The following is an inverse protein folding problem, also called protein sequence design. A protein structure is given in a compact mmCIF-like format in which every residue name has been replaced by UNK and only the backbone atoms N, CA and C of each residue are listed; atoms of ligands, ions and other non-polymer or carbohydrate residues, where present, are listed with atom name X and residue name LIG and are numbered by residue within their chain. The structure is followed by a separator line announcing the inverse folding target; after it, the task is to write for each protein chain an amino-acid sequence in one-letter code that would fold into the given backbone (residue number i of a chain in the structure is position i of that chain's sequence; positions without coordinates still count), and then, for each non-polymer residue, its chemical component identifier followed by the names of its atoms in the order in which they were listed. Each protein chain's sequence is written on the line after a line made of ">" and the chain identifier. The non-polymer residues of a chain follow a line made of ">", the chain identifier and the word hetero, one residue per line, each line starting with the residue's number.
data_IF_854735399699
#
_entry.id   IF_854735399699
#
_cell.length_a   1.000
_cell.length_b   1.000
_cell.length_c   1.000
_cell.angle_alpha   90.00
_cell.angle_beta   90.00
_cell.angle_gamma   90.00
#
_symmetry.space_group_name_H-M   'P 1'
#
loop_
_entity.id
_entity.type
_entity.pdbx_description
1 polymer ?
#
# COMPACT_ATOMS: atom_id res chain seq x y z
N UNK A 1 9.18 -24.54 -18.01
CA UNK A 1 7.94 -23.09 -18.79
C UNK A 1 7.12 -22.86 -17.93
N UNK A 2 7.88 -22.00 -17.32
CA UNK A 2 6.75 -20.68 -16.73
C UNK A 2 5.94 -19.68 -17.70
N UNK A 3 4.83 -19.75 -18.18
CA UNK A 3 3.83 -19.64 -18.61
C UNK A 3 4.12 -17.73 -18.34
N UNK A 4 4.23 -16.66 -17.92
CA UNK A 4 3.92 -15.18 -18.22
C UNK A 4 2.67 -14.81 -18.70
N UNK A 5 1.82 -14.81 -18.13
CA UNK A 5 0.31 -14.27 -18.70
C UNK A 5 -0.04 -13.43 -18.47
N UNK A 6 0.19 -12.13 -18.91
CA UNK A 6 0.03 -10.86 -19.07
C UNK A 6 -1.45 -11.06 -19.36
N UNK A 7 -2.13 -10.74 -17.82
CA UNK A 7 -3.18 -9.95 -17.99
C UNK A 7 -3.45 -8.71 -18.26
N UNK A 8 -3.98 -8.02 -18.90
CA UNK A 8 -4.33 -6.85 -19.54
C UNK A 8 -2.98 -5.85 -19.50
N UNK A 9 -2.86 -5.08 -20.36
CA UNK A 9 -1.62 -3.80 -19.88
C UNK A 9 -1.57 -3.54 -18.59
N UNK A 10 -1.30 -4.23 -17.45
CA UNK A 10 -0.88 -3.36 -16.22
C UNK A 10 -0.16 -2.29 -16.29
N UNK A 11 -1.16 -0.94 -16.12
CA UNK A 11 -0.11 0.27 -16.03
C UNK A 11 0.56 0.50 -15.10
N UNK A 12 1.79 0.79 -14.86
CA UNK A 12 2.73 0.99 -14.39
C UNK A 12 3.52 2.46 -14.66
N UNK A 13 3.14 2.59 -12.78
CA UNK A 13 3.31 4.18 -12.47
C UNK A 13 4.68 4.53 -11.79
N UNK A 14 4.56 5.54 -10.82
CA UNK A 14 5.55 6.12 -9.93
C UNK A 14 5.05 6.87 -9.21
N UNK A 15 5.76 6.25 -7.77
CA UNK A 15 5.08 7.29 -6.63
C UNK A 15 6.81 8.06 -6.03
N UNK A 16 6.73 8.73 -5.26
CA UNK A 16 7.66 9.34 -4.59
C UNK A 16 6.84 9.63 -2.93
N UNK A 17 7.90 8.85 -2.17
CA UNK A 17 7.50 8.77 -0.72
C UNK A 17 8.35 10.06 -0.46
N UNK A 18 6.99 10.64 0.26
CA UNK A 18 7.33 12.25 1.43
C UNK A 18 7.16 12.47 2.48
N UNK A 19 6.79 11.23 3.39
CA UNK A 19 6.20 11.17 4.74
C UNK A 19 6.62 10.01 5.42
N UNK A 20 6.94 10.09 6.66
CA UNK A 20 8.04 9.43 7.68
C UNK A 20 7.09 7.98 7.82
N UNK A 21 5.78 8.42 7.67
CA UNK A 21 5.07 6.75 8.45
C UNK A 21 5.05 5.77 7.81
N UNK A 22 6.09 5.30 6.64
CA UNK A 22 6.38 3.81 6.16
C UNK A 22 7.59 3.73 6.87
N UNK A 23 8.17 4.51 7.81
CA UNK A 23 9.52 4.07 8.12
C UNK A 23 9.59 2.71 9.08
N UNK A 24 10.62 1.94 9.06
CA UNK A 24 11.89 1.88 8.63
C UNK A 24 11.86 1.39 7.21
N UNK A 25 10.59 0.88 6.50
CA UNK A 25 10.45 -0.09 5.15
C UNK A 25 10.74 1.05 4.35
N UNK A 26 10.58 2.27 3.96
CA UNK A 26 10.71 3.25 3.30
C UNK A 26 10.82 4.65 3.76
N UNK A 27 11.75 5.69 3.73
CA UNK A 27 11.94 6.73 4.00
C UNK A 27 11.53 7.76 2.87
N UNK A 28 11.41 8.95 3.22
CA UNK A 28 11.22 10.12 2.37
C UNK A 28 12.34 10.89 0.86
N UNK A 29 11.63 10.53 0.22
CA UNK A 29 12.40 10.79 -1.35
C UNK A 29 12.33 8.94 -2.10
N UNK A 30 12.67 8.24 -1.58
CA UNK A 30 12.57 6.96 -2.07
C UNK A 30 11.27 6.74 -3.17
N UNK A 31 11.31 6.63 -4.20
CA UNK A 31 11.04 6.05 -5.82
C UNK A 31 10.62 5.02 -6.06
N UNK A 32 9.49 5.02 -6.10
CA UNK A 32 8.42 3.57 -5.80
C UNK A 32 8.08 3.21 -7.44
N UNK A 33 8.01 1.72 -7.69
CA UNK A 33 7.22 1.04 -8.72
C UNK A 33 5.99 0.63 -8.45
N UNK A 34 5.19 1.34 -8.81
CA UNK A 34 3.53 1.22 -8.88
C UNK A 34 3.12 0.23 -9.47
N UNK A 35 2.50 -0.75 -9.57
CA UNK A 35 1.68 -1.46 -10.42
C UNK A 35 -0.08 -1.47 -10.26
N UNK A 36 -0.45 -0.68 -11.01
CA UNK A 36 -1.97 -0.39 -11.00
C UNK A 36 -2.78 -2.16 -11.57
N UNK A 37 -4.07 -1.70 -10.90
CA UNK A 37 -4.48 -2.75 -11.51
C UNK A 37 -4.02 -4.62 -10.89
N UNK A 38 -2.83 -4.70 -9.98
CA UNK A 38 -2.75 -5.96 -10.01
C UNK A 38 -3.64 -6.15 -8.37
N UNK A 39 -3.65 -7.26 -8.32
CA UNK A 39 -4.20 -8.56 -6.87
C UNK A 39 -3.47 -7.58 -5.64
N UNK A 40 -4.24 -6.54 -4.88
CA UNK A 40 -3.53 -6.62 -3.26
C UNK A 40 -3.42 -7.49 -2.36
N UNK A 41 -2.81 -7.52 -1.44
CA UNK A 41 -2.58 -9.37 -0.32
C UNK A 41 -1.88 -8.18 1.17
N UNK A 42 -2.43 -9.10 1.63
CA UNK A 42 -1.69 -8.74 3.09
C UNK A 42 -0.33 -8.66 2.75
N UNK A 43 0.37 -7.56 3.61
CA UNK A 43 1.50 -7.07 3.73
C UNK A 43 1.79 -6.33 2.49
N UNK A 44 1.51 -6.17 1.37
CA UNK A 44 1.46 -5.51 0.00
C UNK A 44 1.74 -3.70 1.24
N UNK A 45 2.58 -3.16 0.24
CA UNK A 45 2.79 -1.85 0.65
C UNK A 45 1.85 -1.16 -0.92
N UNK A 46 1.01 -0.58 -0.30
CA UNK A 46 0.16 0.29 -1.43
C UNK A 46 -0.32 1.58 -1.87
N UNK A 47 -0.37 2.27 -2.88
CA UNK A 47 -0.51 3.56 -3.15
C UNK A 47 -2.36 3.54 -2.90
N UNK A 48 -2.96 4.61 -2.26
CA UNK A 48 -4.25 4.81 -1.85
C UNK A 48 -4.78 6.22 -1.72
N UNK A 49 -5.99 6.30 -2.01
CA UNK A 49 -6.53 7.49 -1.67
C UNK A 49 -7.55 7.59 -0.48
N UNK A 50 -7.53 8.72 -0.08
CA UNK A 50 -8.15 8.74 1.10
C UNK A 50 -9.39 9.63 1.00
N UNK A 51 -10.47 9.83 2.07
CA UNK A 51 -11.79 10.22 1.11
C UNK A 51 -11.69 11.50 0.79
N UNK A 52 -10.83 12.06 1.54
CA UNK A 52 -10.13 13.97 1.47
C UNK A 52 -9.73 14.54 0.29
N UNK A 53 -9.19 13.10 -0.87
CA UNK A 53 -8.43 13.10 -2.20
C UNK A 53 -6.80 13.15 -2.00
N UNK A 54 -6.06 12.90 0.00
CA UNK A 54 -5.19 12.66 -0.60
C UNK A 54 -4.47 11.08 -0.87
N UNK A 55 -3.49 11.64 -1.55
CA UNK A 55 -2.63 9.93 -1.73
C UNK A 55 -1.31 9.72 -0.66
N UNK A 56 -1.56 8.58 -0.49
CA UNK A 56 -1.02 7.69 0.81
C UNK A 56 0.19 7.09 0.35
N UNK A 57 0.59 6.35 0.80
CA UNK A 57 1.52 5.23 0.61
C UNK A 57 1.61 4.59 1.90
N UNK A 58 0.59 3.03 2.18
CA UNK A 58 0.53 2.27 3.21
C UNK A 58 1.03 0.63 3.11
N UNK A 59 0.62 0.37 4.27
CA UNK A 59 0.67 -1.09 4.10
C UNK A 59 -0.50 -2.01 4.50
N UNK A 60 -0.89 -2.42 3.15
CA UNK A 60 -2.26 -3.61 3.18
C UNK A 60 -2.24 -4.76 4.93
N UNK A 61 -2.94 -4.38 5.56
CA UNK A 61 -2.66 -5.21 6.81
C UNK A 61 -3.31 -6.43 6.51
N UNK A 62 -4.76 -6.04 6.21
CA UNK A 62 -6.05 -7.08 6.10
C UNK A 62 -7.00 -6.81 4.82
N UNK A 63 -7.51 -7.55 4.34
CA UNK A 63 -8.86 -7.29 3.57
C UNK A 63 -10.46 -7.09 4.68
N UNK A 64 -10.74 -5.95 4.41
CA UNK A 64 -12.44 -5.58 5.07
C UNK A 64 -13.15 -4.96 4.66
N UNK A 65 -14.26 -5.47 4.99
CA UNK A 65 -15.56 -4.93 4.56
C UNK A 65 -15.57 -3.55 4.69
N UNK A 66 -15.97 -2.40 3.75
CA UNK A 66 -16.50 -0.94 4.54
C UNK A 66 -17.61 -0.72 5.40
N UNK A 67 -18.09 0.44 5.38
CA UNK A 67 -19.47 0.70 6.45
C UNK A 67 -20.59 0.46 5.32
N UNK A 68 -20.39 0.15 4.30
CA UNK A 68 -21.37 -0.26 3.20
C UNK A 68 -21.48 -1.51 2.63
N UNK A 69 -20.84 -2.77 3.03
CA UNK A 69 -20.62 -3.79 2.95
C UNK A 69 -19.65 -4.01 1.36
N UNK A 70 -19.16 -3.01 1.01
CA UNK A 70 -17.64 -2.88 -0.13
C UNK A 70 -16.47 -3.48 0.10
N UNK A 71 -15.66 -4.70 -0.34
CA UNK A 71 -14.87 -4.64 -0.16
C UNK A 71 -14.04 -3.68 -0.51
N UNK A 72 -13.06 -3.47 0.73
CA UNK A 72 -11.32 -2.80 1.14
C UNK A 72 -10.54 -3.43 2.04
N UNK A 73 -9.51 -2.21 2.31
CA UNK A 73 -8.78 -2.75 2.55
C UNK A 73 -8.22 -1.76 4.38
N UNK A 74 -7.82 -2.68 5.29
CA UNK A 74 -7.24 -1.94 6.83
C UNK A 74 -5.88 -1.66 6.36
N UNK A 75 -5.99 -0.48 5.82
CA UNK A 75 -3.97 0.06 5.50
C UNK A 75 -3.85 0.88 7.16
N UNK A 76 -2.62 0.62 7.24
CA UNK A 76 -1.78 0.93 8.43
C UNK A 76 0.13 1.60 7.85
N UNK A 77 0.16 2.14 8.53
CA UNK A 77 1.53 2.84 8.77
C UNK A 77 2.72 2.21 9.65
N UNK A 78 3.92 1.57 8.72
CA UNK A 78 4.52 0.96 9.38
C UNK A 78 5.31 1.61 10.65
N UNK A 79 5.54 3.32 10.57
CA UNK A 79 5.51 4.30 12.05
C UNK A 79 4.30 4.17 12.66
N UNK A 80 3.34 3.12 13.21
CA UNK A 80 2.21 3.67 13.75
C UNK A 80 2.10 5.02 14.77
N UNK A 81 3.03 5.91 15.33
CA UNK A 81 3.07 6.70 16.32
C UNK A 81 3.02 8.29 14.83
N UNK A 82 3.52 7.86 13.83
CA UNK A 82 4.10 8.94 12.97
C UNK A 82 2.41 9.23 11.71
N UNK A 83 1.76 9.71 11.41
CA UNK A 83 0.85 10.32 10.56
C UNK A 83 -0.66 9.27 10.47
N UNK A 84 -1.20 9.47 9.26
CA UNK A 84 -2.49 9.15 9.49
C UNK A 84 -2.76 7.83 8.84
N UNK A 85 -3.36 6.91 8.96
CA UNK A 85 -4.12 5.59 8.23
C UNK A 85 -5.34 5.28 8.48
N UNK A 86 -5.92 3.67 8.55
CA UNK A 86 -6.86 3.07 9.27
C UNK A 86 -7.29 3.74 10.31
N UNK A 87 -6.40 3.33 11.15
CA UNK A 87 -7.11 3.20 12.56
C UNK A 87 -7.87 4.85 13.05
N UNK A 88 -7.60 5.78 11.82
CA UNK A 88 -8.13 7.30 12.33
C UNK A 88 -9.55 7.70 10.95
N UNK A 89 -8.81 7.01 10.06
CA UNK A 89 -10.15 7.10 8.69
C UNK A 89 -10.80 5.56 8.36
N UNK A 90 -10.98 4.68 9.08
CA UNK A 90 -11.13 3.57 8.93
C UNK A 90 -10.57 2.89 7.27
N UNK A 91 -11.21 1.88 7.34
CA UNK A 91 -11.08 1.03 6.11
C UNK A 91 -11.47 1.60 4.72
N UNK A 92 -10.47 1.36 3.81
CA UNK A 92 -10.19 2.11 2.52
C UNK A 92 -10.70 1.41 1.27
N UNK A 93 -11.85 1.91 0.74
CA UNK A 93 -12.44 0.61 -0.46
C UNK A 93 -11.16 0.47 -1.79
N UNK A 94 -11.50 -0.68 -1.99
CA UNK A 94 -10.76 -1.48 -2.99
C UNK A 94 -10.62 -0.55 -4.30
N UNK A 95 -11.30 0.33 -4.60
CA UNK A 95 -11.32 0.85 -5.75
C UNK A 95 -10.84 2.29 -5.41
N UNK A 96 -10.41 2.63 -4.16
CA UNK A 96 -9.28 3.79 -3.67
C UNK A 96 -7.95 3.18 -3.07
N UNK A 97 -7.95 2.04 -3.69
CA UNK A 97 -6.76 1.36 -3.89
C UNK A 97 -5.79 1.10 -5.44
N UNK A 98 -4.95 2.61 -5.60
CA UNK A 98 -4.74 2.92 -6.83
C UNK A 98 -3.45 1.65 -7.16
N UNK A 99 -3.25 0.85 -6.64
CA UNK A 99 -1.84 -0.28 -6.49
C UNK A 99 -0.71 -0.50 -5.55
N UNK A 100 -0.28 -1.70 -6.43
CA UNK A 100 1.06 -2.12 -5.33
C UNK A 100 2.33 -1.49 -5.85
N UNK A 101 3.19 -0.99 -4.47
CA UNK A 101 4.56 -0.71 -5.01
C UNK A 101 5.21 -2.14 -4.93
N UNK A 102 5.68 -2.61 -5.88
CA UNK A 102 6.60 -3.64 -6.06
C UNK A 102 7.68 -3.65 -6.06
N UNK A 103 8.27 -1.94 -6.16
CA UNK A 103 9.72 -1.81 -6.10
C UNK A 103 10.49 -0.62 -5.42
N UNK A 104 11.28 -0.61 -5.02
CA UNK A 104 12.29 0.73 -4.51
C UNK A 104 12.93 0.89 -5.91
N UNK A 105 12.94 1.88 -6.86
CA UNK A 105 13.55 2.55 -7.93
C UNK A 105 14.87 3.53 -7.64
N UNK A 106 14.95 4.16 -6.62
CA UNK A 106 16.03 5.13 -5.66
C UNK A 106 15.74 5.42 -4.56
N UNK A 107 16.23 5.50 -3.67
CA UNK A 107 17.80 5.95 -3.59
C UNK A 107 18.89 3.95 -3.71
N UNK A 108 18.07 3.08 -3.56
CA UNK A 108 18.44 1.42 -3.19
C UNK A 108 17.52 0.76 -3.69
N UNK A 109 18.20 0.50 -5.21
CA UNK A 109 17.17 -0.26 -6.35
C UNK A 109 16.46 -1.65 -5.39
N UNK A 110 15.85 -2.09 -5.40
CA UNK A 110 15.36 -3.75 -4.95
C UNK A 110 14.11 -3.72 -4.93
N UNK A 111 13.59 -4.87 -4.76
CA UNK A 111 11.74 -5.39 -5.06
C UNK A 111 11.64 -5.41 -3.24
N UNK A 112 10.12 -4.82 -3.29
CA UNK A 112 9.44 -4.31 -2.21
C UNK A 112 8.91 -5.49 -1.66
N UNK A 113 9.49 -6.43 -0.41
CA UNK A 113 8.75 -7.85 -0.36
C UNK A 113 7.48 -7.40 0.35
N UNK A 114 6.16 -8.02 0.28
CA UNK A 114 5.40 -7.98 1.45
C UNK A 114 6.02 -8.29 2.45
N UNK A 115 5.62 -7.56 3.43
CA UNK A 115 5.52 -8.32 4.95
C UNK A 115 4.41 -8.05 5.58
N UNK A 116 3.77 -9.06 6.17
CA UNK A 116 3.04 -9.12 7.20
C UNK A 116 2.92 -8.49 8.41
N UNK A 117 2.87 -7.45 8.60
CA UNK A 117 2.94 -6.53 9.81
C UNK A 117 2.33 -7.41 11.02
N UNK A 118 2.58 -8.33 11.67
CA UNK A 118 2.16 -8.85 12.78
C UNK A 118 1.50 -7.23 13.31
N UNK A 119 0.54 -7.78 13.24
CA UNK A 119 -0.91 -6.79 13.78
C UNK A 119 -0.54 -7.20 15.39
N UNK A 120 -0.17 -5.67 16.26
CA UNK A 120 -0.14 -6.18 17.04
C UNK A 120 -1.34 -6.25 17.72
N UNK A 121 -2.01 -7.62 18.14
CA UNK A 121 -2.74 -8.01 19.48
C UNK A 121 -2.51 -7.22 20.45
N UNK A 122 -3.19 -6.73 20.57
CA UNK A 122 -3.48 -5.92 21.96
C UNK A 122 -5.10 -5.77 22.70
N UNK A 123 -5.15 -7.34 23.09
CA UNK A 123 -6.44 -7.13 24.13
C UNK A 123 -7.31 -5.94 24.62
#
# INVERSE_FOLDING_TARGET
>A
MGRLAFRGASRVGLARVEGESMRPALDPGDRLLVHHGGEVRPGDVVVARFPDGTLVVKRAVEARATRTGAPGWWLLSDAPEVGVDSRHRGVVAHEDVLGVAVARLWPRPGRLRARVSAATDKV
#
